data_IF_129581337730
#
_entry.id   IF_129581337730
#
_cell.length_a   1.000
_cell.length_b   1.000
_cell.length_c   1.000
_cell.angle_alpha   90.00
_cell.angle_beta   90.00
_cell.angle_gamma   90.00
#
_symmetry.space_group_name_H-M   'P 1'
#
loop_
_entity.id
_entity.type
_entity.pdbx_description
1 polymer ?
#
# COMPACT_ATOMS: atom_id res chain seq x y z
N UNK A 1 -31.95 9.71 17.51
CA UNK A 1 -31.76 11.34 16.30
C UNK A 1 -30.25 11.50 17.03
N UNK A 2 -29.53 11.47 16.45
CA UNK A 2 -27.84 11.80 16.73
C UNK A 2 -27.40 12.80 15.68
N UNK A 3 -26.66 13.79 15.50
CA UNK A 3 -25.43 14.54 15.36
C UNK A 3 -24.05 14.01 15.29
N UNK A 4 -23.54 14.12 14.20
CA UNK A 4 -22.12 14.15 14.42
C UNK A 4 -21.27 14.46 13.12
N UNK A 5 -20.01 15.45 13.09
CA UNK A 5 -19.89 16.37 12.26
C UNK A 5 -20.89 17.34 11.44
N UNK A 6 -20.63 17.37 9.87
CA UNK A 6 -21.86 17.37 9.59
C UNK A 6 -23.02 16.46 8.74
N UNK A 7 -23.17 15.30 9.43
CA UNK A 7 -23.97 13.85 9.08
C UNK A 7 -25.58 14.43 10.39
N UNK A 8 -25.72 14.10 10.57
CA UNK A 8 -28.09 14.31 11.10
C UNK A 8 -28.79 13.54 10.90
N UNK A 9 -28.97 12.43 11.61
CA UNK A 9 -29.62 11.50 11.42
C UNK A 9 -30.26 10.45 12.86
N UNK A 10 -30.66 9.44 12.18
CA UNK A 10 -31.27 8.55 13.16
C UNK A 10 -30.56 6.78 12.88
N UNK A 11 -30.22 6.53 14.16
CA UNK A 11 -29.31 4.95 14.66
C UNK A 11 -30.19 4.32 15.27
N UNK A 12 -30.18 2.82 14.77
CA UNK A 12 -30.63 1.88 15.67
C UNK A 12 -29.76 1.55 17.18
N UNK A 13 -31.07 1.71 17.97
CA UNK A 13 -30.59 1.94 19.38
C UNK A 13 -30.07 0.75 19.41
N UNK A 14 -30.56 -0.54 19.17
CA UNK A 14 -29.49 -1.54 19.64
C UNK A 14 -27.75 -1.73 19.03
N UNK A 15 -27.50 -0.77 18.44
CA UNK A 15 -26.46 -0.55 17.95
C UNK A 15 -25.61 0.33 18.78
N UNK A 16 -26.08 0.83 19.42
CA UNK A 16 -25.98 2.24 20.69
C UNK A 16 -25.82 2.14 21.80
N UNK A 17 -24.42 2.50 22.51
CA UNK A 17 -24.40 2.66 23.77
C UNK A 17 -24.28 4.28 24.19
N UNK A 18 -25.40 4.90 25.34
CA UNK A 18 -24.87 5.51 26.00
C UNK A 18 -25.17 6.04 27.45
N UNK A 19 -24.73 7.68 27.53
CA UNK A 19 -25.12 7.74 29.05
C UNK A 19 -23.26 7.83 29.55
N UNK A 20 -23.10 6.81 30.60
CA UNK A 20 -22.08 6.26 31.84
C UNK A 20 -21.32 5.27 30.87
N UNK A 21 -22.29 4.42 30.36
CA UNK A 21 -21.57 2.97 29.79
C UNK A 21 -20.89 3.73 28.17
N UNK A 22 -21.20 4.80 27.53
CA UNK A 22 -20.40 5.22 26.34
C UNK A 22 -19.43 5.80 26.80
N UNK A 23 -19.49 6.34 28.25
CA UNK A 23 -18.25 7.15 28.20
C UNK A 23 -17.13 6.57 28.74
N UNK A 24 -17.46 5.08 29.34
CA UNK A 24 -16.64 4.36 29.73
C UNK A 24 -16.28 3.07 28.48
N UNK A 25 -17.19 3.06 27.38
CA UNK A 25 -16.31 1.88 26.54
C UNK A 25 -15.95 3.25 25.82
N UNK A 26 -15.96 4.41 25.39
CA UNK A 26 -15.18 5.39 24.79
C UNK A 26 -13.82 5.41 25.13
N UNK A 27 -13.46 5.50 26.49
CA UNK A 27 -12.44 5.40 27.67
C UNK A 27 -11.36 4.46 27.25
N UNK A 28 -12.06 2.97 26.95
CA UNK A 28 -11.58 1.79 26.72
C UNK A 28 -11.19 1.69 25.46
N UNK A 29 -11.69 1.92 24.39
CA UNK A 29 -11.24 1.83 23.39
C UNK A 29 -11.00 2.91 21.84
N UNK A 30 -11.02 4.03 22.61
CA UNK A 30 -10.45 5.12 21.87
C UNK A 30 -9.03 5.67 22.42
N UNK A 31 -7.97 6.18 21.85
CA UNK A 31 -7.14 6.68 22.22
C UNK A 31 -7.66 8.19 22.95
N UNK A 32 -6.53 9.17 23.60
CA UNK A 32 -6.64 10.36 24.08
C UNK A 32 -5.96 11.50 23.30
N UNK A 33 -6.62 12.59 23.28
CA UNK A 33 -5.20 13.43 22.70
C UNK A 33 -5.40 14.90 23.24
N UNK A 34 -4.41 15.08 22.99
CA UNK A 34 -4.11 16.71 23.41
C UNK A 34 -3.65 17.65 22.86
N UNK A 35 -4.86 18.57 22.47
CA UNK A 35 -4.70 19.68 21.72
C UNK A 35 -4.21 20.41 22.44
N UNK A 36 -2.56 21.20 21.56
CA UNK A 36 -1.72 22.24 21.78
C UNK A 36 -2.54 23.66 22.31
N UNK A 37 -2.65 24.65 22.95
CA UNK A 37 -3.58 25.41 22.95
C UNK A 37 -2.46 26.85 22.73
N UNK A 38 -1.35 26.66 22.57
CA UNK A 38 -0.11 27.90 22.99
C UNK A 38 0.62 27.65 21.75
N UNK A 39 1.37 29.07 21.27
CA UNK A 39 2.47 28.32 20.08
C UNK A 39 4.06 27.88 21.13
N UNK A 40 4.83 27.41 20.72
CA UNK A 40 5.81 27.24 21.18
C UNK A 40 6.41 26.04 22.53
N UNK A 41 4.98 25.20 22.73
CA UNK A 41 5.26 24.37 23.52
C UNK A 41 5.83 23.31 23.52
N UNK A 42 6.42 23.59 24.75
CA UNK A 42 8.31 22.57 24.41
C UNK A 42 7.90 20.93 24.92
N UNK A 43 7.82 20.16 23.80
CA UNK A 43 8.34 18.27 24.42
C UNK A 43 9.25 18.45 24.98
N UNK A 44 8.82 17.67 25.88
CA UNK A 44 10.61 17.53 27.07
C UNK A 44 10.49 15.89 27.30
N UNK A 45 11.71 15.82 27.05
CA UNK A 45 12.25 14.24 27.38
C UNK A 45 11.77 13.41 28.88
N UNK A 46 11.30 14.63 30.03
CA UNK A 46 10.56 13.75 31.45
C UNK A 46 9.84 14.79 31.82
N UNK A 47 9.02 14.69 32.72
CA UNK A 47 8.08 15.39 33.23
C UNK A 47 8.72 16.57 34.40
N UNK A 48 9.77 17.15 33.80
CA UNK A 48 9.94 18.15 34.59
C UNK A 48 10.53 19.30 33.92
N UNK A 49 10.75 20.48 34.22
CA UNK A 49 10.58 22.49 33.86
C UNK A 49 11.93 22.31 33.49
N UNK A 50 13.37 21.28 34.25
CA UNK A 50 14.40 21.77 33.76
C UNK A 50 15.21 20.57 32.44
N UNK A 51 13.88 19.53 32.56
CA UNK A 51 14.17 18.55 31.63
C UNK A 51 14.85 18.87 29.96
N UNK A 52 15.28 18.13 29.30
CA UNK A 52 15.94 18.90 28.19
C UNK A 52 14.42 18.16 27.17
N UNK A 53 14.47 19.84 26.45
CA UNK A 53 13.73 20.02 25.18
C UNK A 53 13.79 19.44 24.07
N UNK A 54 13.37 18.69 23.57
CA UNK A 54 13.32 17.98 22.21
C UNK A 54 12.72 18.48 21.42
N UNK A 55 11.69 19.10 20.94
CA UNK A 55 11.47 20.02 20.49
C UNK A 55 10.10 21.06 21.03
N UNK A 56 9.74 22.05 19.56
CA UNK A 56 8.64 22.87 20.07
C UNK A 56 7.47 22.78 19.00
N UNK A 57 6.48 22.74 19.59
CA UNK A 57 5.24 22.48 18.53
C UNK A 57 4.27 24.13 18.44
N UNK A 58 3.27 24.15 17.16
CA UNK A 58 2.22 25.44 17.36
C UNK A 58 1.14 24.90 18.18
N UNK A 59 0.24 26.15 18.49
CA UNK A 59 -1.16 25.74 18.66
C UNK A 59 -1.91 24.97 17.55
N UNK A 60 -2.43 24.74 17.31
CA UNK A 60 -3.74 23.50 17.32
C UNK A 60 -2.98 22.51 16.66
N UNK A 61 -1.67 21.98 17.28
CA UNK A 61 -1.16 20.52 16.72
C UNK A 61 -1.87 19.67 18.27
N UNK A 62 -2.22 18.44 17.30
CA UNK A 62 -2.72 17.18 18.56
C UNK A 62 -1.70 16.36 18.62
N UNK A 63 -1.81 15.90 20.15
CA UNK A 63 -0.83 14.73 20.22
C UNK A 63 -1.42 13.93 21.02
N UNK A 64 -0.77 12.70 20.47
CA UNK A 64 -1.17 11.64 21.28
C UNK A 64 -0.92 11.16 22.43
N UNK A 65 -1.60 10.92 23.78
CA UNK A 65 -1.42 10.76 25.00
C UNK A 65 -1.12 9.14 25.36
N UNK A 66 0.17 9.18 25.86
CA UNK A 66 0.88 8.16 26.41
C UNK A 66 -0.45 7.69 27.56
N UNK A 67 -1.57 6.90 27.38
CA UNK A 67 -2.45 6.98 28.53
C UNK A 67 -1.90 5.38 29.42
N UNK A 68 -0.79 4.88 29.21
CA UNK A 68 0.11 3.90 30.12
C UNK A 68 1.26 4.46 31.28
N UNK A 69 1.36 5.63 30.90
CA UNK A 69 2.37 6.35 31.80
C UNK A 69 1.07 7.27 32.70
N UNK A 70 1.41 7.46 33.95
CA UNK A 70 1.09 8.34 35.16
C UNK A 70 1.88 9.53 35.37
N UNK A 71 1.27 10.00 35.22
CA UNK A 71 2.04 11.63 35.30
C UNK A 71 1.34 12.29 36.78
N UNK A 72 1.94 13.62 37.41
CA UNK A 72 1.12 14.43 38.08
C UNK A 72 0.38 15.44 37.08
N UNK A 73 -0.75 15.85 38.04
CA UNK A 73 -1.34 17.17 36.98
C UNK A 73 -0.67 18.51 36.61
N UNK A 74 0.32 18.67 36.53
CA UNK A 74 0.96 19.26 35.72
C UNK A 74 2.02 18.98 34.59
N UNK A 75 1.93 17.56 34.17
CA UNK A 75 2.66 16.74 33.32
C UNK A 75 1.18 15.80 32.23
N UNK A 76 1.23 15.92 31.28
CA UNK A 76 0.72 15.15 30.24
C UNK A 76 1.80 14.07 29.45
N UNK A 77 1.87 12.72 29.27
CA UNK A 77 2.81 11.72 28.53
C UNK A 77 2.37 12.06 27.51
N UNK A 78 2.93 12.09 26.60
CA UNK A 78 2.33 11.69 25.11
C UNK A 78 3.14 11.33 24.10
N UNK A 79 3.52 10.64 23.02
CA UNK A 79 3.78 9.92 22.12
C UNK A 79 4.21 10.82 21.03
N UNK A 80 5.51 11.33 21.15
CA UNK A 80 6.61 11.52 19.79
C UNK A 80 8.04 10.84 19.31
N UNK A 81 7.74 10.65 17.81
CA UNK A 81 8.60 10.12 17.60
C UNK A 81 8.79 8.84 17.79
N UNK A 82 7.99 8.22 18.33
CA UNK A 82 7.89 6.76 18.60
C UNK A 82 7.77 6.25 20.22
N UNK A 83 8.10 7.45 20.89
CA UNK A 83 8.66 7.63 22.05
C UNK A 83 7.49 8.85 23.31
N UNK A 84 7.84 8.06 24.84
CA UNK A 84 6.91 8.88 25.04
C UNK A 84 7.41 10.20 25.79
N UNK A 85 7.21 11.10 25.85
CA UNK A 85 7.67 12.52 25.91
C UNK A 85 6.48 13.36 26.70
N UNK A 86 6.59 14.54 27.13
CA UNK A 86 6.20 15.44 28.54
C UNK A 86 5.63 16.31 28.09
N UNK A 87 5.10 16.87 27.99
CA UNK A 87 4.05 18.05 27.95
C UNK A 87 3.83 18.81 28.97
N UNK A 88 3.58 20.12 29.09
CA UNK A 88 2.66 20.95 30.53
C UNK A 88 1.18 20.78 30.55
N UNK A 89 0.64 20.34 31.48
CA UNK A 89 -1.11 20.24 30.81
C UNK A 89 -1.71 21.95 31.23
N UNK A 90 -0.99 22.86 31.57
CA UNK A 90 -1.36 24.14 31.33
C UNK A 90 -2.05 24.67 30.25
N UNK A 91 -1.08 24.08 29.15
CA UNK A 91 -1.02 24.31 27.59
C UNK A 91 -1.84 23.69 26.39
N UNK A 92 -2.42 22.71 27.43
CA UNK A 92 -3.43 21.44 26.10
C UNK A 92 -4.66 21.57 26.97
N UNK A 93 -5.45 20.70 26.09
CA UNK A 93 -6.60 20.37 26.23
C UNK A 93 -6.96 19.00 25.82
N UNK A 94 -7.09 18.02 27.11
CA UNK A 94 -7.52 16.31 26.67
C UNK A 94 -8.51 16.00 26.30
N UNK A 95 -9.28 15.35 25.09
CA UNK A 95 -10.42 14.70 24.45
C UNK A 95 -9.83 13.41 23.97
N UNK A 96 -10.70 12.74 23.98
CA UNK A 96 -10.46 11.34 23.27
C UNK A 96 -11.16 11.56 21.91
N UNK A 97 -9.96 10.70 21.05
CA UNK A 97 -10.39 10.71 19.46
C UNK A 97 -10.87 10.02 19.31
N UNK A 98 -12.58 10.99 19.18
CA UNK A 98 -13.42 10.35 18.55
C UNK A 98 -13.44 10.58 17.12
N UNK A 99 -13.82 9.87 16.37
CA UNK A 99 -14.42 10.34 15.06
C UNK A 99 -15.54 11.28 14.78
N UNK A 100 -15.77 11.80 13.65
CA UNK A 100 -17.00 12.85 12.97
C UNK A 100 -17.78 11.56 12.26
N UNK A 101 -19.03 11.64 12.43
CA UNK A 101 -19.74 10.84 11.27
C UNK A 101 -19.27 11.85 9.67
N UNK A 102 -19.27 11.14 9.06
CA UNK A 102 -18.64 11.79 7.61
C UNK A 102 -20.33 11.04 6.82
N UNK A 103 -20.19 12.44 5.84
CA UNK A 103 -21.14 11.76 4.25
C UNK A 103 -21.03 10.58 3.47
N UNK A 104 -21.68 9.34 3.09
CA UNK A 104 -21.44 8.70 1.92
C UNK A 104 -20.45 9.23 1.06
N UNK A 105 -20.93 10.52 0.55
CA UNK A 105 -20.14 10.91 -0.81
C UNK A 105 -18.88 11.25 -0.08
N UNK A 106 -18.66 12.05 0.61
CA UNK A 106 -16.91 12.10 1.72
C UNK A 106 -16.47 10.50 1.94
N UNK A 107 -17.11 9.63 2.31
CA UNK A 107 -16.57 8.11 2.51
C UNK A 107 -16.19 7.62 1.08
N UNK A 108 -16.95 7.73 -0.16
CA UNK A 108 -16.57 7.35 -1.13
C UNK A 108 -15.44 8.37 -1.70
N UNK A 109 -15.48 9.72 -2.23
CA UNK A 109 -14.19 10.52 -1.90
C UNK A 109 -12.50 10.34 -1.35
N UNK A 110 -12.94 10.03 0.06
CA UNK A 110 -11.98 9.60 0.83
C UNK A 110 -10.82 8.37 0.12
N UNK A 111 -12.02 7.25 0.32
CA UNK A 111 -11.73 6.02 -0.45
C UNK A 111 -10.86 6.29 -2.17
N UNK A 112 -11.46 6.91 -2.57
CA UNK A 112 -11.32 7.08 -4.37
C UNK A 112 -9.47 8.00 -4.49
N UNK A 113 -9.74 8.48 -3.16
CA UNK A 113 -8.34 9.49 -3.24
C UNK A 113 -7.41 8.62 -2.64
N UNK A 114 -7.51 7.79 -1.39
CA UNK A 114 -6.38 6.61 -1.13
C UNK A 114 -6.16 5.53 -1.75
N UNK A 115 -7.01 5.27 -3.02
CA UNK A 115 -6.52 4.29 -4.10
C UNK A 115 -5.73 4.82 -5.36
N UNK A 116 -6.30 6.08 -5.29
CA UNK A 116 -5.30 7.17 -6.49
C UNK A 116 -3.94 7.31 -6.05
N UNK A 117 -3.42 7.26 -4.22
CA UNK A 117 -2.54 7.52 -3.63
C UNK A 117 -1.73 6.40 -3.57
N UNK A 118 -2.38 5.54 -3.67
CA UNK A 118 -1.73 3.57 -3.37
C UNK A 118 -1.30 3.58 -5.35
N UNK A 119 -2.28 4.55 -6.29
CA UNK A 119 -1.64 3.89 -7.68
C UNK A 119 -0.12 4.53 -7.79
N UNK A 120 -0.62 5.86 -7.21
CA UNK A 120 0.82 6.99 -7.70
C UNK A 120 2.09 6.50 -6.84
N UNK A 121 2.19 5.60 -6.02
CA UNK A 121 3.26 5.12 -4.80
C UNK A 121 3.50 3.83 -5.49
N UNK A 122 2.68 2.96 -6.21
CA UNK A 122 3.05 2.09 -7.13
C UNK A 122 3.54 2.46 -7.72
N UNK A 123 2.88 3.56 -8.63
CA UNK A 123 3.83 4.29 -10.20
C UNK A 123 5.27 4.62 -10.15
N UNK A 124 5.15 5.43 -8.72
CA UNK A 124 6.67 6.15 -8.43
C UNK A 124 7.80 4.89 -7.98
N UNK A 125 7.05 3.62 -7.77
CA UNK A 125 8.38 2.72 -7.97
C UNK A 125 8.73 2.15 -8.87
N UNK A 126 8.35 2.65 -10.26
CA UNK A 126 9.03 2.41 -11.24
C UNK A 126 10.74 2.82 -11.36
N UNK A 127 11.34 2.50 -11.13
CA UNK A 127 13.26 2.86 -11.38
C UNK A 127 12.85 3.36 -12.91
N UNK A 128 13.89 4.44 -13.73
CA UNK A 128 13.95 4.74 -14.72
C UNK A 128 13.82 3.06 -15.79
N UNK A 129 13.01 3.03 -16.13
CA UNK A 129 13.27 1.49 -17.04
C UNK A 129 13.53 2.21 -18.54
N UNK A 130 14.55 1.54 -19.01
CA UNK A 130 15.21 1.85 -20.32
C UNK A 130 14.34 0.53 -21.22
N UNK A 131 13.48 0.96 -21.64
CA UNK A 131 12.60 -0.23 -22.45
C UNK A 131 12.92 -0.19 -23.89
N UNK A 132 13.70 -1.30 -24.24
CA UNK A 132 14.24 -2.23 -25.28
C UNK A 132 13.00 -2.68 -26.19
N UNK A 133 13.60 -2.15 -27.73
CA UNK A 133 12.65 -2.78 -28.54
C UNK A 133 13.81 -4.29 -29.04
N UNK A 134 13.11 -5.34 -28.60
CA UNK A 134 13.69 -6.99 -29.72
C UNK A 134 12.46 -6.89 -30.91
N UNK A 135 13.22 -7.82 -32.17
CA UNK A 135 12.46 -8.98 -32.88
C UNK A 135 11.31 -9.13 -32.27
N UNK A 136 9.88 -8.72 -32.70
CA UNK A 136 8.99 -9.55 -32.66
C UNK A 136 8.90 -11.09 -32.93
N UNK A 137 8.48 -11.90 -32.19
CA UNK A 137 8.13 -13.47 -32.24
C UNK A 137 6.77 -13.64 -32.99
N UNK A 138 6.51 -14.75 -33.95
CA UNK A 138 5.40 -14.63 -34.74
C UNK A 138 4.96 -16.21 -33.68
N UNK A 139 3.41 -15.11 -33.10
CA UNK A 139 2.81 -15.62 -32.23
C UNK A 139 1.26 -15.92 -32.30
N UNK A 140 0.60 -17.63 -32.32
CA UNK A 140 -0.11 -17.58 -32.64
C UNK A 140 -1.12 -17.06 -31.74
N UNK A 141 -2.53 -17.22 -31.63
CA UNK A 141 -3.47 -16.73 -30.34
C UNK A 141 -4.00 -17.18 -29.48
N UNK A 142 -3.14 -18.69 -29.21
CA UNK A 142 -3.60 -19.17 -28.61
C UNK A 142 -1.91 -18.77 -27.71
N UNK A 143 -0.83 -18.23 -27.99
CA UNK A 143 0.37 -18.26 -27.13
C UNK A 143 0.29 -16.51 -26.74
N UNK A 144 -0.53 -15.47 -27.20
CA UNK A 144 -1.32 -14.66 -26.76
C UNK A 144 -1.99 -14.71 -25.29
N UNK A 145 -2.94 -15.72 -25.28
CA UNK A 145 -3.75 -15.81 -24.22
C UNK A 145 -2.64 -16.74 -23.26
N UNK A 146 -2.05 -17.92 -23.60
CA UNK A 146 -1.08 -18.52 -22.93
C UNK A 146 -0.14 -17.20 -21.79
N UNK A 147 0.86 -16.64 -22.36
CA UNK A 147 1.46 -15.39 -22.16
C UNK A 147 0.23 -14.55 -21.40
N UNK A 148 -0.59 -14.01 -21.76
CA UNK A 148 -1.62 -13.30 -20.49
C UNK A 148 -1.82 -13.56 -19.15
N UNK A 149 -2.67 -14.96 -19.45
CA UNK A 149 -2.48 -15.83 -18.62
C UNK A 149 -1.77 -16.40 -17.48
N UNK A 150 -0.30 -16.14 -17.98
CA UNK A 150 1.12 -16.52 -16.98
C UNK A 150 1.14 -15.26 -16.21
N UNK A 151 0.46 -13.75 -17.22
CA UNK A 151 0.89 -12.20 -17.13
C UNK A 151 0.36 -12.12 -15.94
N UNK A 152 -0.85 -12.30 -15.66
CA UNK A 152 -2.32 -12.31 -14.75
C UNK A 152 -1.92 -13.15 -13.71
N UNK A 153 -1.48 -14.15 -13.99
CA UNK A 153 -1.09 -14.94 -12.23
C UNK A 153 -0.14 -14.81 -11.35
N UNK A 154 0.90 -14.18 -12.03
CA UNK A 154 2.13 -13.50 -11.37
C UNK A 154 2.30 -12.12 -10.74
N UNK A 155 0.94 -11.13 -11.71
CA UNK A 155 1.38 -9.64 -12.26
C UNK A 155 -0.15 -8.97 -12.24
N UNK A 156 -0.82 -9.66 -12.33
CA UNK A 156 -2.73 -9.23 -12.80
C UNK A 156 -2.73 -8.04 -11.79
N UNK A 157 -2.40 -8.25 -10.49
CA UNK A 157 -2.61 -6.65 -9.61
C UNK A 157 -1.61 -5.68 -9.14
N UNK A 158 -0.65 -5.92 -10.26
CA UNK A 158 0.91 -4.72 -10.29
C UNK A 158 0.53 -3.51 -11.25
N UNK A 159 1.35 -2.58 -11.36
CA UNK A 159 1.15 -2.01 -12.63
C UNK A 159 1.05 -2.45 -13.85
N UNK A 160 1.22 -1.42 -14.81
CA UNK A 160 0.87 -2.45 -16.31
C UNK A 160 2.32 -2.33 -16.71
N UNK A 161 3.84 -1.87 -16.59
CA UNK A 161 4.79 -1.61 -16.57
C UNK A 161 5.12 -3.18 -15.52
N UNK A 162 4.80 -3.30 -14.41
CA UNK A 162 5.10 -4.76 -14.06
C UNK A 162 4.18 -5.80 -14.80
N UNK A 163 3.36 -5.72 -15.59
CA UNK A 163 2.73 -6.91 -16.41
C UNK A 163 3.58 -7.13 -17.06
N UNK A 164 3.89 -6.05 -18.16
CA UNK A 164 4.35 -5.65 -19.28
C UNK A 164 6.10 -6.91 -19.17
N UNK A 165 6.84 -6.53 -18.22
CA UNK A 165 7.73 -7.15 -17.68
C UNK A 165 8.03 -8.49 -16.89
N UNK A 166 6.79 -9.05 -16.49
CA UNK A 166 6.58 -10.38 -16.64
C UNK A 166 6.94 -10.94 -18.09
N UNK A 167 5.98 -10.37 -19.08
CA UNK A 167 5.63 -10.88 -20.20
C UNK A 167 7.07 -10.58 -21.05
N UNK A 168 7.75 -9.55 -20.77
CA UNK A 168 9.38 -9.75 -21.13
C UNK A 168 10.16 -10.84 -20.46
N UNK A 169 10.40 -10.86 -19.97
CA UNK A 169 10.85 -11.88 -19.06
C UNK A 169 10.65 -13.57 -19.73
N UNK A 170 9.38 -13.94 -19.92
CA UNK A 170 9.10 -14.60 -20.92
C UNK A 170 9.68 -14.70 -22.04
N UNK A 171 9.22 -13.74 -22.88
CA UNK A 171 9.87 -13.92 -24.32
C UNK A 171 11.64 -13.72 -24.40
N UNK A 172 12.48 -12.78 -23.10
CA UNK A 172 13.72 -12.67 -23.29
C UNK A 172 14.04 -14.59 -23.17
N UNK A 173 13.40 -15.04 -22.03
CA UNK A 173 14.05 -16.76 -22.02
C UNK A 173 13.66 -17.60 -23.48
N UNK A 174 12.77 -17.29 -24.13
CA UNK A 174 12.53 -17.36 -25.55
C UNK A 174 13.90 -17.36 -26.36
N UNK A 175 14.13 -16.04 -26.29
CA UNK A 175 15.30 -15.69 -26.97
C UNK A 175 16.45 -15.62 -26.62
N UNK A 176 17.05 -16.03 -25.26
CA UNK A 176 18.29 -16.42 -24.54
C UNK A 176 18.89 -17.54 -25.33
N UNK A 177 18.34 -18.66 -25.94
CA UNK A 177 19.10 -20.12 -26.15
C UNK A 177 19.49 -20.53 -24.92
N UNK A 178 19.01 -20.26 -23.41
CA UNK A 178 19.42 -21.12 -22.63
C UNK A 178 17.75 -21.65 -21.96
N UNK A 179 17.34 -21.19 -22.47
CA UNK A 179 15.96 -21.73 -22.39
C UNK A 179 15.17 -22.48 -23.35
N UNK A 180 13.61 -22.63 -23.12
CA UNK A 180 12.63 -23.34 -24.16
C UNK A 180 12.39 -22.53 -25.05
N UNK A 181 12.59 -22.70 -26.39
CA UNK A 181 12.48 -21.59 -27.62
C UNK A 181 10.87 -21.54 -28.02
N UNK A 182 9.83 -21.92 -27.03
CA UNK A 182 8.58 -21.75 -27.32
C UNK A 182 7.83 -21.24 -26.05
N UNK A 183 7.02 -20.16 -26.36
CA UNK A 183 5.75 -19.49 -24.76
C UNK A 183 5.46 -20.85 -23.98
N UNK A 184 5.13 -21.62 -24.99
CA UNK A 184 4.01 -22.75 -23.99
C UNK A 184 5.37 -23.92 -23.19
N UNK A 185 6.82 -24.01 -23.52
CA UNK A 185 7.64 -24.65 -22.85
C UNK A 185 8.18 -23.99 -21.76
N UNK A 186 8.10 -22.29 -22.44
CA UNK A 186 8.94 -21.50 -20.92
C UNK A 186 8.19 -21.56 -19.96
N UNK A 187 7.08 -21.73 -20.04
CA UNK A 187 5.80 -21.58 -18.99
C UNK A 187 5.77 -22.69 -18.39
N UNK A 188 5.46 -23.53 -19.16
CA UNK A 188 5.72 -25.02 -18.21
C UNK A 188 6.56 -25.50 -18.08
N UNK A 189 7.84 -25.38 -18.37
CA UNK A 189 8.99 -25.28 -17.71
C UNK A 189 8.91 -26.15 -15.97
N UNK A 190 9.19 -26.91 -15.49
CA UNK A 190 9.34 -27.09 -14.18
C UNK A 190 10.13 -26.48 -13.49
N UNK A 191 9.26 -26.14 -12.30
CA UNK A 191 9.73 -25.06 -11.62
C UNK A 191 10.28 -23.61 -11.80
N UNK A 192 9.32 -23.43 -12.77
CA UNK A 192 9.94 -22.19 -12.83
C UNK A 192 8.75 -21.34 -12.94
N UNK A 193 7.49 -21.52 -13.05
CA UNK A 193 6.39 -20.83 -12.55
C UNK A 193 5.23 -22.12 -12.04
N UNK A 194 5.26 -21.62 -10.70
CA UNK A 194 4.41 -22.36 -9.78
C UNK A 194 3.13 -21.97 -10.30
N UNK A 195 2.26 -20.87 -10.32
CA UNK A 195 1.11 -21.20 -11.03
C UNK A 195 0.75 -22.01 -12.25
N UNK A 196 1.22 -22.31 -13.42
CA UNK A 196 1.53 -23.13 -14.43
C UNK A 196 1.49 -24.84 -13.73
N UNK A 197 2.60 -24.89 -12.99
CA UNK A 197 2.49 -26.60 -12.32
C UNK A 197 1.11 -26.68 -11.59
N UNK A 198 0.24 -25.71 -11.12
CA UNK A 198 -1.08 -25.69 -10.66
C UNK A 198 -2.03 -25.62 -11.11
N UNK A 199 -2.15 -25.62 -12.61
CA UNK A 199 -3.23 -25.68 -13.37
C UNK A 199 -3.77 -24.19 -13.25
N UNK A 200 -3.38 -23.32 -12.71
CA UNK A 200 -3.79 -21.59 -12.56
C UNK A 200 -3.65 -21.00 -14.00
N UNK A 201 -2.84 -21.23 -14.76
CA UNK A 201 -2.87 -20.78 -15.77
C UNK A 201 -3.38 -20.90 -16.85
N UNK A 202 -3.86 -22.46 -17.02
CA UNK A 202 -4.83 -23.27 -17.77
C UNK A 202 -6.19 -22.40 -17.76
N UNK A 203 -6.51 -22.62 -16.21
CA UNK A 203 -7.91 -21.83 -15.55
C UNK A 203 -8.11 -20.79 -15.82
N UNK A 204 -7.15 -19.70 -16.08
CA UNK A 204 -7.23 -18.04 -16.39
C UNK A 204 -7.12 -18.14 -18.01
N UNK A 205 -6.69 -19.04 -18.77
CA UNK A 205 -6.76 -18.98 -19.96
C UNK A 205 -8.03 -19.59 -20.61
N UNK A 206 -8.61 -20.65 -19.86
CA UNK A 206 -9.84 -20.50 -20.71
C UNK A 206 -11.03 -19.79 -20.16
N UNK A 207 -10.89 -18.74 -18.92
CA UNK A 207 -11.91 -17.96 -18.72
C UNK A 207 -11.57 -16.73 -19.31
N UNK A 208 -10.79 -16.43 -20.00
CA UNK A 208 -9.99 -15.22 -20.86
C UNK A 208 -9.61 -14.25 -19.67
N UNK A 209 -7.89 -14.23 -20.01
CA UNK A 209 -7.13 -13.28 -18.65
C UNK A 209 -7.69 -11.63 -19.37
N UNK A 210 -7.40 -10.78 -18.32
CA UNK A 210 -7.80 -9.26 -18.39
C UNK A 210 -7.13 -8.96 -19.40
N UNK A 211 -8.05 -7.52 -20.04
CA UNK A 211 -7.45 -7.15 -21.37
C UNK A 211 -6.34 -6.31 -21.30
N UNK A 212 -6.00 -5.58 -20.07
CA UNK A 212 -4.40 -5.66 -19.55
C UNK A 212 -3.58 -6.21 -20.03
N UNK A 213 -3.82 -7.66 -18.90
CA UNK A 213 -2.79 -8.69 -19.24
C UNK A 213 -2.44 -9.04 -21.34
N UNK A 214 -3.67 -9.13 -21.40
CA UNK A 214 -3.82 -9.35 -22.90
C UNK A 214 -2.80 -8.80 -23.51
N UNK A 215 -2.59 -6.98 -23.30
CA UNK A 215 -2.19 -5.94 -24.09
C UNK A 215 -0.86 -6.26 -24.11
N UNK A 216 -0.04 -6.53 -22.48
CA UNK A 216 0.74 -6.56 -22.09
C UNK A 216 1.62 -7.88 -22.62
N UNK A 217 1.22 -8.89 -23.21
CA UNK A 217 1.44 -9.76 -23.77
C UNK A 217 1.43 -9.38 -25.22
N UNK A 218 1.10 -8.92 -25.69
CA UNK A 218 1.11 -8.70 -27.22
C UNK A 218 2.27 -7.70 -27.61
N UNK A 219 2.42 -6.86 -26.67
CA UNK A 219 3.55 -5.58 -26.59
C UNK A 219 4.77 -6.65 -26.40
N UNK A 220 4.86 -7.63 -25.53
CA UNK A 220 6.08 -8.21 -24.94
C UNK A 220 6.50 -9.43 -26.34
N UNK A 221 5.82 -9.89 -27.28
CA UNK A 221 5.50 -10.66 -28.38
C UNK A 221 6.10 -9.55 -29.31
N UNK A 222 5.63 -8.70 -29.60
CA UNK A 222 6.07 -7.49 -30.70
C UNK A 222 7.73 -7.31 -30.31
N UNK A 223 8.14 -7.31 -29.20
CA UNK A 223 9.45 -7.31 -29.13
C UNK A 223 9.67 -6.18 -27.77
N UNK A 224 8.61 -5.76 -27.35
CA UNK A 224 8.99 -4.51 -25.86
C UNK A 224 9.42 -5.32 -25.17
N UNK A 225 10.30 -4.71 -24.48
CA UNK A 225 10.96 -5.39 -22.78
C UNK A 225 11.78 -4.18 -22.13
N UNK A 226 10.76 -4.11 -20.76
CA UNK A 226 11.32 -2.86 -20.28
C UNK A 226 12.18 -3.43 -18.74
N UNK A 227 12.39 -4.34 -19.05
CA UNK A 227 13.53 -5.24 -18.28
C UNK A 227 15.12 -5.19 -18.06
N UNK A 228 15.76 -4.90 -19.15
CA UNK A 228 17.12 -4.76 -19.48
C UNK A 228 17.17 -6.31 -20.22
N UNK A 229 16.54 -7.22 -20.81
CA UNK A 229 16.77 -8.03 -20.88
C UNK A 229 16.92 -9.42 -19.58
N UNK A 230 16.33 -8.95 -18.60
CA UNK A 230 15.85 -10.11 -17.25
C UNK A 230 15.37 -11.06 -18.00
N UNK A 231 16.22 -12.52 -17.16
CA UNK A 231 15.21 -13.56 -17.32
C UNK A 231 15.00 -13.89 -16.08
N UNK A 232 14.97 -13.69 -15.31
CA UNK A 232 13.99 -13.77 -13.75
C UNK A 232 13.36 -12.42 -13.37
N UNK A 233 13.13 -12.83 -12.22
CA UNK A 233 12.07 -12.03 -11.17
C UNK A 233 11.87 -12.59 -9.81
N UNK A 234 11.42 -11.93 -8.83
CA UNK A 234 11.28 -12.10 -7.29
C UNK A 234 11.05 -10.82 -6.87
N UNK A 235 10.01 -11.18 -5.64
CA UNK A 235 9.58 -9.78 -4.84
C UNK A 235 10.82 -8.52 -4.77
N UNK A 236 10.75 -7.53 -5.12
CA UNK A 236 11.43 -6.59 -4.78
C UNK A 236 12.07 -6.46 -3.00
N UNK A 237 10.95 -6.67 -2.10
CA UNK A 237 11.23 -6.56 -0.65
C UNK A 237 12.81 -7.77 -0.78
N UNK A 238 13.10 -8.85 -1.44
CA UNK A 238 14.08 -9.55 -1.80
C UNK A 238 15.56 -9.18 -1.33
N UNK A 239 15.74 -7.73 -1.57
CA UNK A 239 16.87 -7.06 -1.79
C UNK A 239 17.57 -7.39 -2.66
N UNK A 240 17.04 -8.18 -3.79
CA UNK A 240 18.03 -8.33 -5.04
C UNK A 240 18.02 -7.41 -5.50
N UNK A 241 19.54 -7.26 -6.46
CA UNK A 241 20.22 -6.08 -7.27
C UNK A 241 19.12 -6.76 -8.68
N UNK A 242 18.76 -5.34 -9.15
CA UNK A 242 18.27 -5.26 -10.50
C UNK A 242 17.03 -4.65 -10.82
N UNK A 243 15.75 -4.69 -11.50
CA UNK A 243 15.61 -3.30 -12.11
C UNK A 243 14.29 -3.50 -11.28
N UNK A 244 13.73 -2.80 -10.82
CA UNK A 244 12.40 -2.50 -10.08
C UNK A 244 11.02 -1.96 -10.40
N UNK A 245 10.41 -3.17 -10.83
CA UNK A 245 9.20 -2.59 -11.41
C UNK A 245 8.15 -3.02 -10.51
N UNK A 246 7.06 -2.14 -9.95
CA UNK A 246 5.99 -2.41 -8.83
C UNK A 246 6.54 -3.01 -7.85
N UNK A 247 6.23 -3.99 -7.97
CA UNK A 247 6.43 -5.16 -6.28
C UNK A 247 7.68 -6.11 -6.48
N UNK A 248 8.07 -6.32 -7.96
CA UNK A 248 9.17 -7.49 -8.37
C UNK A 248 10.56 -6.95 -8.77
N UNK A 249 11.40 -7.45 -8.66
CA UNK A 249 13.26 -6.90 -8.94
C UNK A 249 13.55 -8.03 -10.07
N UNK A 250 13.31 -7.41 -11.33
CA UNK A 250 13.71 -7.87 -12.36
C UNK A 250 15.27 -8.03 -12.58
N UNK A 251 16.34 -9.44 -13.02
CA UNK A 251 17.22 -9.57 -13.29
C UNK A 251 17.79 -10.74 -14.52
#
# INVERSE_FOLDING_TARGET
>A
HVASGNVDGYVNNDYCVTGTEALAYAQQNFDTEAEVRTNGLRIRSEADENASVITAVSEGTTLKVDSGVETDDKWIAVVYGGTTRYVSADYVTTSLALGEGITIEEEQAELARIAEEEAAKKAAQVTEVTTVQNAAVEATVDDVTLLAAIIQCEAGNEVYEGQLAVGAVVMNRVRSGGYPSTVHDVIYQKSQFPPAGAGSVANVAAKGPKQSCLQAAQEALNGTDNTGGATCFRRASSGHAGVVIGNHVFY
#
